data_IF_021995006884
#
_entry.id   IF_021995006884
#
_cell.length_a   1.000
_cell.length_b   1.000
_cell.length_c   1.000
_cell.angle_alpha   90.00
_cell.angle_beta   90.00
_cell.angle_gamma   90.00
#
_symmetry.space_group_name_H-M   'P 1'
#
loop_
_entity.id
_entity.type
_entity.pdbx_description
1 polymer ?
#
# COMPACT_ATOMS: atom_id res chain seq x y z
N UNK A 1 0.68 -4.41 -14.47
CA UNK A 1 1.90 -5.06 -13.74
C UNK A 1 2.44 -3.99 -12.60
N UNK A 2 2.58 -2.89 -12.43
CA UNK A 2 2.58 -1.96 -11.69
C UNK A 2 1.65 -2.31 -10.19
N UNK A 3 0.81 -2.01 -10.46
CA UNK A 3 -0.26 -2.75 -9.06
C UNK A 3 0.06 -4.29 -8.37
N UNK A 4 0.07 -5.03 -9.67
CA UNK A 4 0.25 -6.51 -8.61
C UNK A 4 2.41 -6.27 -8.06
N UNK A 5 3.03 -5.49 -8.66
CA UNK A 5 4.20 -5.21 -8.21
C UNK A 5 4.27 -4.57 -6.19
N UNK A 6 2.61 -3.23 -6.44
CA UNK A 6 2.44 -2.88 -5.19
C UNK A 6 2.13 -3.67 -4.19
N UNK A 7 1.08 -4.12 -4.76
CA UNK A 7 0.29 -5.50 -3.89
C UNK A 7 1.08 -6.21 -3.11
N UNK A 8 1.58 -6.91 -3.96
CA UNK A 8 2.72 -7.92 -3.72
C UNK A 8 3.74 -7.78 -1.83
N UNK A 9 4.56 -6.56 -2.76
CA UNK A 9 5.64 -5.21 -1.90
C UNK A 9 4.97 -5.12 -0.69
N UNK A 10 3.68 -4.05 -0.51
CA UNK A 10 3.13 -3.97 0.54
C UNK A 10 2.81 -5.45 1.70
N UNK A 11 2.67 -6.66 0.67
CA UNK A 11 1.80 -7.20 1.39
C UNK A 11 3.07 -8.38 2.56
N UNK A 12 3.74 -8.64 1.52
CA UNK A 12 5.21 -8.68 1.63
C UNK A 12 5.86 -8.16 3.35
N UNK A 13 5.96 -6.43 3.02
CA UNK A 13 6.90 -5.85 3.71
C UNK A 13 5.75 -6.06 5.43
N UNK A 14 4.74 -5.67 5.09
CA UNK A 14 3.47 -5.87 5.92
C UNK A 14 3.81 -7.16 6.59
N UNK A 15 3.66 -8.25 6.39
CA UNK A 15 3.68 -9.29 6.92
C UNK A 15 4.51 -9.76 7.40
N UNK A 16 5.89 -9.59 7.22
CA UNK A 16 7.26 -9.52 7.19
C UNK A 16 7.67 -8.47 8.66
N UNK A 17 6.87 -6.93 8.94
CA UNK A 17 7.04 -6.58 10.10
C UNK A 17 6.38 -6.98 10.80
N UNK A 18 4.93 -7.93 10.79
CA UNK A 18 3.88 -8.33 11.52
C UNK A 18 4.45 -9.54 12.31
N UNK A 19 5.35 -10.51 11.28
CA UNK A 19 6.12 -11.84 12.39
C UNK A 19 6.99 -11.33 12.48
N UNK A 20 7.60 -10.33 12.66
CA UNK A 20 9.70 -10.11 12.84
C UNK A 20 9.68 -8.42 12.96
N UNK A 21 9.26 -8.06 13.97
CA UNK A 21 8.80 -6.75 14.20
C UNK A 21 10.22 -6.04 14.88
N UNK A 22 11.08 -7.06 15.52
CA UNK A 22 12.36 -6.83 16.02
C UNK A 22 13.29 -6.65 14.40
N UNK A 23 13.30 -7.32 13.44
CA UNK A 23 13.69 -7.39 12.30
C UNK A 23 13.78 -6.05 11.97
N UNK A 24 12.07 -5.75 11.45
CA UNK A 24 11.77 -4.83 11.03
C UNK A 24 12.43 -3.18 11.67
N UNK A 25 12.18 -3.19 12.70
CA UNK A 25 12.86 -2.02 13.43
C UNK A 25 14.25 -1.86 13.65
N UNK A 26 14.91 -3.09 13.17
CA UNK A 26 16.69 -2.96 13.19
C UNK A 26 16.53 -2.62 11.51
N UNK A 27 16.03 -2.99 10.60
CA UNK A 27 16.05 -2.38 9.23
C UNK A 27 15.48 -1.03 9.00
N UNK A 28 14.88 -0.55 10.07
CA UNK A 28 14.38 1.22 10.30
C UNK A 28 15.28 1.76 10.91
N UNK A 29 16.56 1.16 11.76
CA UNK A 29 17.78 1.72 12.36
C UNK A 29 16.22 2.23 13.39
N UNK A 30 15.68 1.48 14.63
CA UNK A 30 15.12 2.05 15.20
C UNK A 30 15.60 1.23 16.40
N UNK A 31 15.34 1.53 17.59
CA UNK A 31 15.92 1.24 18.78
C UNK A 31 15.09 -0.49 19.25
N UNK A 32 15.44 -1.37 19.31
CA UNK A 32 14.35 -2.76 19.80
C UNK A 32 15.17 -3.19 21.28
N UNK A 33 14.02 -3.60 21.84
CA UNK A 33 12.89 -3.92 22.08
C UNK A 33 11.99 -2.83 22.72
N UNK A 34 10.78 -2.93 22.65
CA UNK A 34 10.04 -1.73 23.63
C UNK A 34 8.68 -1.37 22.79
N UNK A 35 8.28 -0.14 23.16
CA UNK A 35 7.29 0.56 22.05
C UNK A 35 7.42 0.34 20.95
N UNK A 36 8.39 0.62 20.05
CA UNK A 36 8.76 0.37 18.51
C UNK A 36 8.07 -1.12 17.84
N UNK A 37 8.78 -2.23 18.72
CA UNK A 37 7.76 -3.52 18.27
C UNK A 37 6.49 -3.61 18.04
N UNK A 38 5.27 -2.47 18.61
CA UNK A 38 4.13 -2.52 19.01
C UNK A 38 3.99 -1.83 17.76
N UNK A 39 4.67 -0.43 17.30
CA UNK A 39 4.38 0.23 16.15
C UNK A 39 5.08 -0.77 15.02
N UNK A 40 6.20 -1.13 15.10
CA UNK A 40 6.02 -1.77 13.65
C UNK A 40 5.19 -3.04 13.42
N UNK A 41 4.41 -3.79 14.49
CA UNK A 41 3.44 -4.46 13.99
C UNK A 41 2.15 -4.00 13.67
N UNK A 42 1.72 -2.27 14.29
CA UNK A 42 0.58 -1.91 13.71
C UNK A 42 0.60 -1.64 12.20
N UNK A 43 2.07 -1.02 11.89
CA UNK A 43 2.38 -0.88 10.37
C UNK A 43 2.04 -2.04 9.48
N UNK A 44 3.15 -3.06 10.38
CA UNK A 44 3.04 -4.44 9.18
C UNK A 44 1.26 -4.96 8.78
N UNK A 45 0.58 -4.78 10.04
CA UNK A 45 -0.90 -5.47 9.75
C UNK A 45 -1.19 -4.18 8.89
N UNK A 46 -1.42 -2.80 8.74
CA UNK A 46 -1.92 -2.19 8.02
C UNK A 46 -1.53 -2.45 6.63
N UNK A 47 -0.48 -2.26 5.94
CA UNK A 47 0.17 -2.80 5.05
C UNK A 47 -0.25 -4.27 4.60
N UNK A 48 -0.37 -5.40 5.84
CA UNK A 48 -0.14 -6.35 4.61
C UNK A 48 -2.34 -6.28 4.53
N UNK A 49 -3.30 -5.77 5.19
CA UNK A 49 -4.42 -5.84 4.49
C UNK A 49 -4.38 -4.93 3.73
N UNK A 50 -3.56 -3.91 3.28
CA UNK A 50 -3.77 -2.71 1.93
C UNK A 50 -3.09 -3.74 1.07
N UNK A 51 -2.16 -3.92 1.32
CA UNK A 51 -1.70 -5.48 0.27
C UNK A 51 -2.62 -6.23 -0.48
N UNK A 52 -3.37 -6.78 0.43
CA UNK A 52 -4.13 -8.06 0.45
C UNK A 52 -5.62 -7.37 -0.25
N UNK A 53 -6.21 -6.76 0.10
CA UNK A 53 -6.98 -5.57 -0.67
C UNK A 53 -6.37 -5.47 -2.11
N UNK A 54 -5.51 -4.42 -2.30
CA UNK A 54 -5.17 -4.21 -3.78
C UNK A 54 -5.07 -5.34 -4.40
N UNK A 55 -4.46 -6.73 -4.24
CA UNK A 55 -4.39 -7.79 -4.87
C UNK A 55 -5.85 -8.27 -5.30
N UNK A 56 -6.65 -8.24 -4.25
CA UNK A 56 -8.08 -8.56 -4.72
C UNK A 56 -8.97 -7.56 -5.03
N UNK A 57 -8.27 -6.67 -5.07
CA UNK A 57 -9.48 -5.59 -6.04
C UNK A 57 -8.64 -5.53 -7.31
N UNK A 58 -7.48 -6.16 -7.95
CA UNK A 58 -6.97 -6.42 -9.06
C UNK A 58 -7.57 -7.35 -9.73
N UNK A 59 -7.07 -8.49 -8.87
CA UNK A 59 -7.66 -10.02 -9.79
C UNK A 59 -9.21 -10.25 -9.57
N UNK A 60 -9.96 -9.32 -8.88
CA UNK A 60 -11.59 -9.92 -9.21
C UNK A 60 -11.92 -9.97 -10.64
N UNK A 61 -11.31 -9.87 -11.52
CA UNK A 61 -11.48 -9.77 -12.84
C UNK A 61 -11.41 -10.74 -13.95
N UNK A 62 -10.80 -12.55 -13.02
CA UNK A 62 -10.76 -13.31 -14.07
C UNK A 62 -11.88 -14.82 -13.56
N UNK A 63 -12.85 -14.32 -13.06
CA UNK A 63 -13.65 -15.09 -12.99
C UNK A 63 -15.29 -14.67 -13.95
N UNK A 64 -15.59 -14.02 -14.56
CA UNK A 64 -16.48 -13.61 -15.90
C UNK A 64 -16.31 -14.65 -16.96
N UNK A 65 -17.41 -15.86 -16.75
CA UNK A 65 -17.15 -16.75 -17.50
C UNK A 65 -17.66 -16.44 -18.18
N UNK A 66 -17.14 -16.50 -19.72
CA UNK A 66 -17.73 -16.05 -21.11
C UNK A 66 -19.01 -15.75 -21.84
N UNK A 67 -20.09 -15.89 -20.96
CA UNK A 67 -21.41 -16.90 -21.46
C UNK A 67 -22.74 -15.29 -21.26
N UNK A 68 -22.24 -14.20 -20.31
CA UNK A 68 -22.70 -13.04 -19.75
C UNK A 68 -23.09 -11.77 -21.15
N UNK A 69 -23.82 -11.34 -21.11
CA UNK A 69 -24.60 -10.55 -22.02
C UNK A 69 -23.43 -9.49 -22.09
N UNK A 70 -22.82 -8.70 -23.32
CA UNK A 70 -21.76 -7.71 -23.71
C UNK A 70 -21.97 -6.30 -22.42
N UNK A 71 -23.73 -5.87 -22.04
CA UNK A 71 -23.64 -4.78 -21.43
C UNK A 71 -23.56 -5.23 -20.04
N UNK A 72 -23.82 -6.55 -19.32
CA UNK A 72 -23.11 -7.33 -18.19
C UNK A 72 -21.52 -7.08 -18.19
N UNK A 73 -21.09 -7.37 -18.69
CA UNK A 73 -19.48 -7.55 -18.73
C UNK A 73 -18.78 -6.16 -18.82
N UNK A 74 -19.69 -4.93 -19.61
CA UNK A 74 -19.47 -4.07 -19.02
C UNK A 74 -19.47 -2.93 -17.68
N UNK A 75 -20.24 -3.18 -17.61
CA UNK A 75 -20.88 -3.15 -15.83
C UNK A 75 -19.70 -3.85 -14.61
N UNK A 76 -19.38 -4.58 -15.59
CA UNK A 76 -18.80 -5.04 -14.39
C UNK A 76 -17.11 -4.75 -14.33
N UNK A 77 -16.49 -4.29 -15.64
CA UNK A 77 -15.63 -4.37 -16.06
C UNK A 77 -15.43 -2.30 -15.17
N UNK A 78 -16.65 -1.45 -15.43
CA UNK A 78 -16.79 -0.11 -15.03
C UNK A 78 -16.50 -0.59 -12.96
N UNK A 79 -17.12 -1.23 -12.62
CA UNK A 79 -17.02 -1.77 -10.99
C UNK A 79 -15.54 -2.29 -10.63
N UNK A 80 -15.39 -2.76 -11.48
CA UNK A 80 -13.78 -3.36 -11.19
C UNK A 80 -12.36 -2.07 -11.22
N UNK A 81 -12.84 -1.23 -12.06
CA UNK A 81 -12.15 0.12 -12.48
C UNK A 81 -12.38 0.90 -11.23
N UNK A 82 -13.61 1.41 -10.29
CA UNK A 82 -13.93 1.71 -9.16
C UNK A 82 -13.16 0.78 -8.12
N UNK A 83 -13.47 -0.40 -8.01
CA UNK A 83 -12.91 -1.00 -6.73
C UNK A 83 -11.28 -0.59 -6.67
N UNK A 84 -10.21 -0.86 -7.79
CA UNK A 84 -9.42 -0.55 -7.78
C UNK A 84 -8.30 0.86 -7.59
N UNK A 85 -9.14 1.96 -8.21
CA UNK A 85 -9.66 3.49 -7.85
C UNK A 85 -9.06 3.68 -6.52
N UNK A 86 -10.33 3.27 -5.55
CA UNK A 86 -10.59 3.38 -3.93
C UNK A 86 -9.24 2.70 -3.52
N UNK A 87 -9.42 1.31 -3.84
CA UNK A 87 -7.87 0.61 -3.66
C UNK A 87 -7.04 1.46 -3.15
N UNK A 88 -6.21 1.82 -4.40
CA UNK A 88 -5.28 2.64 -4.74
C UNK A 88 -5.28 4.53 -4.00
N UNK A 89 -6.56 4.83 -4.16
CA UNK A 89 -6.59 6.14 -3.27
C UNK A 89 -6.24 5.95 -2.08
N UNK A 90 -6.55 4.50 -1.11
CA UNK A 90 -7.01 4.65 0.32
C UNK A 90 -5.03 4.45 0.66
N UNK A 91 -4.17 3.51 -0.52
CA UNK A 91 -3.22 3.34 -0.28
C UNK A 91 -2.58 4.92 0.03
N UNK A 92 -2.92 6.14 -1.30
CA UNK A 92 -2.20 7.00 -1.19
C UNK A 92 -2.29 7.55 -0.02
N UNK A 93 -3.59 7.81 0.57
CA UNK A 93 -3.90 8.52 1.37
C UNK A 93 -3.02 7.86 2.70
N UNK A 94 -2.70 6.79 3.23
CA UNK A 94 -2.28 6.49 3.95
C UNK A 94 -0.98 6.47 4.18
N UNK A 95 -0.27 6.51 3.07
CA UNK A 95 1.45 6.74 2.84
C UNK A 95 1.45 8.47 3.06
N UNK A 96 0.65 9.10 2.43
CA UNK A 96 0.84 10.40 2.31
C UNK A 96 0.52 10.67 4.21
N UNK A 97 -0.16 10.42 4.70
CA UNK A 97 -0.33 10.34 6.22
C UNK A 97 1.27 10.15 6.93
N UNK A 98 1.57 9.31 6.38
CA UNK A 98 3.04 7.92 7.53
C UNK A 98 4.48 9.40 6.98
N UNK A 99 4.35 9.99 5.62
CA UNK A 99 5.15 10.62 4.95
C UNK A 99 5.04 12.21 6.59
N UNK A 100 3.88 13.01 6.39
CA UNK A 100 3.51 13.32 6.97
C UNK A 100 4.04 13.60 8.80
N UNK A 101 3.30 12.41 9.02
CA UNK A 101 3.99 12.19 10.20
C UNK A 101 5.05 11.76 10.81
N UNK A 102 5.84 11.13 9.72
CA UNK A 102 7.37 10.88 10.05
C UNK A 102 8.39 12.20 9.76
N UNK A 103 7.84 13.42 8.89
CA UNK A 103 8.51 14.60 9.00
C UNK A 103 8.06 15.69 9.97
N UNK A 104 7.20 15.07 11.11
CA UNK A 104 7.00 15.89 11.86
C UNK A 104 7.63 15.34 13.40
N UNK A 105 7.82 13.81 13.45
CA UNK A 105 8.72 13.37 13.98
C UNK A 105 9.94 13.79 14.04
N UNK A 106 10.54 13.91 13.27
CA UNK A 106 11.83 14.84 12.59
C UNK A 106 12.33 15.81 13.13
N UNK A 107 11.34 16.94 12.92
CA UNK A 107 10.99 18.48 13.58
C UNK A 107 10.99 18.49 14.98
N UNK A 108 10.00 17.73 15.41
CA UNK A 108 10.20 17.37 17.02
C UNK A 108 11.82 16.73 17.70
N UNK A 109 12.06 16.14 17.02
CA UNK A 109 13.34 15.46 17.37
C UNK A 109 13.33 14.10 17.95
N UNK A 110 12.34 13.51 17.62
CA UNK A 110 12.02 11.98 18.29
C UNK A 110 12.17 10.96 17.22
N UNK A 111 12.71 11.37 15.77
CA UNK A 111 13.27 10.63 14.87
C UNK A 111 14.73 11.57 14.08
N UNK A 112 15.61 10.38 14.05
CA UNK A 112 16.78 10.52 13.38
C UNK A 112 16.63 11.16 11.91
N UNK A 113 17.21 11.98 11.63
CA UNK A 113 17.12 12.40 10.44
C UNK A 113 17.55 11.78 8.94
N UNK A 114 18.76 10.41 9.80
CA UNK A 114 18.45 9.33 8.85
C UNK A 114 17.98 8.15 8.70
N UNK A 115 16.96 8.21 9.51
CA UNK A 115 15.99 7.67 9.82
C UNK A 115 14.70 7.66 8.84
N UNK A 116 14.69 8.97 8.39
CA UNK A 116 13.35 9.49 7.45
C UNK A 116 13.52 9.42 5.98
N UNK A 117 14.76 8.82 5.67
CA UNK A 117 14.40 8.43 4.11
C UNK A 117 13.96 6.75 4.23
N UNK A 118 14.26 5.80 5.45
CA UNK A 118 13.87 4.65 5.39
C UNK A 118 12.55 4.14 6.00
N UNK A 119 11.87 5.54 6.83
CA UNK A 119 10.46 5.09 6.67
C UNK A 119 9.51 5.98 5.60
N UNK A 120 9.44 7.16 5.72
CA UNK A 120 9.24 8.34 4.79
C UNK A 120 9.47 7.74 3.23
N UNK A 121 10.70 7.52 2.91
CA UNK A 121 11.11 7.34 1.48
C UNK A 121 9.84 5.61 0.84
N UNK A 122 10.09 4.86 1.68
CA UNK A 122 9.37 3.88 1.59
C UNK A 122 7.67 4.22 1.03
N UNK A 123 7.04 5.27 1.81
CA UNK A 123 5.70 5.61 1.73
C UNK A 123 5.33 6.59 0.52
N UNK A 124 6.65 7.17 0.10
CA UNK A 124 6.68 8.18 -1.06
C UNK A 124 6.63 7.43 -2.26
N UNK A 125 7.85 5.90 -2.23
CA UNK A 125 8.05 4.74 -3.04
C UNK A 125 6.65 4.53 -3.63
N UNK A 126 5.51 3.97 -2.81
CA UNK A 126 4.44 3.27 -2.65
C UNK A 126 3.56 4.40 -3.40
N UNK A 127 3.36 5.55 -2.84
CA UNK A 127 2.48 7.25 -3.40
C UNK A 127 2.98 6.48 -5.27
N UNK A 128 4.20 6.83 -5.03
CA UNK A 128 4.64 6.96 -6.58
C UNK A 128 4.60 5.64 -7.76
N UNK A 129 4.10 4.44 -6.82
CA UNK A 129 4.15 3.16 -7.85
C UNK A 129 2.53 2.83 -8.05
N UNK A 130 1.91 3.68 -6.81
CA UNK A 130 0.17 3.44 -6.73
C UNK A 130 -0.03 4.64 -8.13
N UNK A 131 0.84 6.19 -8.62
CA UNK A 131 0.41 6.65 -9.57
C UNK A 131 0.65 6.54 -10.93
N UNK A 132 1.55 5.30 -10.87
CA UNK A 132 2.24 4.48 -12.07
C UNK A 132 0.63 3.70 -12.68
N UNK A 133 0.81 2.87 -11.04
CA UNK A 133 -0.56 1.71 -11.81
C UNK A 133 -2.58 2.40 -11.79
N UNK A 134 -1.92 3.59 -11.56
CA UNK A 134 -3.62 4.22 -11.71
C UNK A 134 -4.20 4.14 -12.67
N UNK A 135 -5.68 3.44 -13.33
CA UNK A 135 -6.25 3.33 -14.34
C UNK A 135 -6.86 4.32 -15.16
N UNK A 136 -5.89 4.79 -16.14
CA UNK A 136 -6.28 5.51 -17.57
C UNK A 136 -7.95 5.56 -17.30
N UNK A 137 -8.83 6.54 -17.46
CA UNK A 137 -10.05 7.35 -18.00
C UNK A 137 -9.98 6.73 -19.55
N UNK A 138 -10.38 5.33 -20.01
CA UNK A 138 -10.30 5.34 -21.29
C UNK A 138 -11.67 6.71 -21.91
N UNK A 139 -11.08 7.59 -22.40
CA UNK A 139 -11.90 8.90 -23.36
C UNK A 139 -12.96 8.01 -23.89
N UNK A 140 -14.32 8.33 -23.33
CA UNK A 140 -15.45 7.71 -23.92
C UNK A 140 -15.30 8.60 -25.51
N UNK A 141 -14.99 8.35 -26.60
CA UNK A 141 -14.92 8.32 -28.08
C UNK A 141 -16.86 8.14 -28.20
#
# INVERSE_FOLDING_TARGET
MATSILSLSRFAVGTSSLIFPATACTAFLLPAPGSHTTIARLFGARDAVLGAYLWYASRASHGVNSTSPAKAADIDREKRKWRLKEALLLGIIVDSIDVISSAACVLEGNLEPRQWPLIGGGAVLFVFLAWIGWPEESAAE
#
